data_IF_093435479961
#
_entry.id   IF_093435479961
#
_cell.length_a   1.000
_cell.length_b   1.000
_cell.length_c   1.000
_cell.angle_alpha   90.00
_cell.angle_beta   90.00
_cell.angle_gamma   90.00
#
_symmetry.space_group_name_H-M   'P 1'
#
loop_
_entity.id
_entity.type
_entity.pdbx_description
1 polymer ?
#
# COMPACT_ATOMS: atom_id res chain seq x y z
N UNK A 1 6.77 6.78 11.83
CA UNK A 1 5.87 7.28 11.56
C UNK A 1 4.74 5.91 11.10
N UNK A 2 3.35 5.99 10.88
CA UNK A 2 2.60 4.65 10.54
C UNK A 2 1.42 5.32 9.74
N UNK A 3 0.99 4.50 8.43
CA UNK A 3 -0.40 5.02 7.64
C UNK A 3 -0.60 3.49 7.80
N UNK A 4 -2.06 3.83 7.92
CA UNK A 4 -2.80 2.47 7.81
C UNK A 4 -4.48 2.91 7.28
N UNK A 5 -4.94 2.11 6.88
CA UNK A 5 -6.71 2.17 6.39
C UNK A 5 -7.20 0.84 5.68
N UNK A 6 -8.77 0.80 6.44
CA UNK A 6 -8.87 -0.23 5.23
C UNK A 6 -8.95 -0.48 3.71
N UNK A 7 -8.69 -1.71 3.46
CA UNK A 7 -8.68 -1.56 1.77
C UNK A 7 -10.36 -1.70 1.61
N UNK A 8 -10.77 -0.24 1.31
CA UNK A 8 -12.07 -0.24 0.47
C UNK A 8 -11.47 0.86 -0.94
N UNK A 9 -11.18 0.05 -2.33
CA UNK A 9 -10.82 0.54 -3.71
C UNK A 9 -11.86 -0.30 -4.34
N UNK A 10 -11.58 0.50 -5.45
CA UNK A 10 -12.59 0.02 -6.45
C UNK A 10 -12.40 -1.33 -6.89
N UNK A 11 -10.71 -1.43 -7.12
CA UNK A 11 -10.44 -3.41 -7.33
C UNK A 11 -10.66 -3.85 -6.59
N UNK A 12 -11.21 -3.79 -4.96
CA UNK A 12 -11.65 -4.86 -4.17
C UNK A 12 -13.25 -4.86 -3.79
N UNK A 13 -13.45 -4.45 -4.90
CA UNK A 13 -15.16 -4.53 -4.88
C UNK A 13 -15.57 -5.54 -5.99
N UNK A 14 -14.59 -5.99 -7.14
CA UNK A 14 -13.92 -6.56 -8.17
C UNK A 14 -14.03 -7.89 -7.36
N UNK A 15 -13.34 -8.12 -6.60
CA UNK A 15 -12.89 -9.32 -6.02
C UNK A 15 -14.00 -9.89 -5.18
N UNK A 16 -14.69 -9.06 -4.38
CA UNK A 16 -16.05 -9.30 -3.48
C UNK A 16 -16.69 -8.02 -3.24
N UNK A 17 -18.03 -8.52 -3.45
CA UNK A 17 -18.74 -7.08 -2.87
C UNK A 17 -18.80 -6.69 -0.66
N UNK A 18 -18.61 -7.83 -0.90
CA UNK A 18 -18.41 -7.34 1.05
C UNK A 18 -16.81 -7.95 1.24
N UNK A 19 -15.96 -6.92 0.58
CA UNK A 19 -14.58 -7.45 1.06
C UNK A 19 -14.38 -6.60 1.98
N UNK A 20 -13.25 -7.06 2.99
CA UNK A 20 -12.46 -7.34 4.47
C UNK A 20 -11.00 -7.37 4.06
N UNK A 21 -10.56 -6.09 4.38
CA UNK A 21 -8.88 -6.09 4.95
C UNK A 21 -8.62 -4.96 4.73
N UNK A 22 -7.27 -4.74 5.76
CA UNK A 22 -6.50 -3.90 6.00
C UNK A 22 -5.15 -3.75 5.51
N UNK A 23 -4.57 -2.21 5.40
CA UNK A 23 -3.17 -2.63 5.28
C UNK A 23 -2.89 -0.59 5.71
N UNK A 24 -1.19 -1.75 6.17
CA UNK A 24 -0.35 -0.24 7.21
C UNK A 24 0.85 -0.54 6.28
N UNK A 25 1.56 0.69 6.33
CA UNK A 25 2.48 0.97 6.39
C UNK A 25 3.60 1.10 7.50
N UNK A 26 4.74 1.12 7.79
CA UNK A 26 5.77 1.37 8.80
C UNK A 26 6.79 2.59 7.77
N UNK A 27 7.17 3.73 8.68
CA UNK A 27 7.83 4.44 7.75
C UNK A 27 8.76 5.35 8.53
N UNK A 28 10.20 5.07 8.12
CA UNK A 28 11.24 5.87 8.77
C UNK A 28 11.27 7.32 8.33
N UNK A 29 10.88 8.39 9.17
CA UNK A 29 10.14 9.46 9.03
C UNK A 29 12.06 10.48 8.92
N UNK A 30 12.89 9.70 9.36
CA UNK A 30 14.17 10.34 9.00
C UNK A 30 15.04 10.43 7.81
N UNK A 31 14.72 9.00 7.39
CA UNK A 31 15.02 8.62 5.60
C UNK A 31 13.69 9.12 4.64
N UNK A 32 12.84 9.00 5.06
CA UNK A 32 11.48 9.13 4.39
C UNK A 32 11.58 7.43 3.32
N UNK A 33 11.24 7.10 3.57
CA UNK A 33 11.44 5.41 3.31
C UNK A 33 10.58 4.39 4.26
N UNK A 34 9.55 3.61 3.41
CA UNK A 34 9.21 2.24 4.01
C UNK A 34 9.95 1.12 4.49
N UNK A 35 9.67 0.90 5.34
CA UNK A 35 10.58 0.08 6.46
C UNK A 35 9.99 -1.37 6.80
N UNK A 36 8.65 -0.82 6.91
CA UNK A 36 7.58 -2.41 7.28
C UNK A 36 6.31 -2.25 6.44
N UNK A 37 5.85 -3.31 6.06
CA UNK A 37 4.18 -3.27 5.68
C UNK A 37 3.18 -4.83 6.48
N UNK A 38 2.03 -4.39 6.22
CA UNK A 38 0.87 -5.53 6.65
C UNK A 38 0.10 -5.24 5.76
N UNK A 39 -0.70 -6.57 4.90
CA UNK A 39 -1.82 -6.68 4.21
C UNK A 39 -2.88 -7.78 5.13
N UNK A 40 -3.45 -7.33 4.97
CA UNK A 40 -4.79 -8.51 5.10
C UNK A 40 -5.75 -8.32 4.54
N UNK A 41 -6.38 -9.66 3.74
CA UNK A 41 -7.44 -9.39 2.82
C UNK A 41 -7.56 -10.02 1.78
N UNK A 42 -8.13 -10.98 1.02
CA UNK A 42 -8.21 -11.71 -0.29
C UNK A 42 -7.22 -10.67 -1.58
N UNK A 43 -6.76 -11.33 -2.21
CA UNK A 43 -5.67 -10.52 -2.87
C UNK A 43 -4.57 -9.81 -2.52
N UNK A 44 -3.86 -10.17 -1.41
CA UNK A 44 -2.74 -8.59 -1.05
C UNK A 44 -1.41 -9.65 -1.16
N UNK A 45 -1.20 -10.75 -1.60
CA UNK A 45 0.21 -11.48 -2.20
C UNK A 45 0.73 -10.35 -3.06
N UNK A 46 0.23 -10.07 -4.18
CA UNK A 46 0.73 -8.74 -4.69
C UNK A 46 1.45 -7.72 -4.41
N UNK A 47 0.81 -7.10 -3.02
CA UNK A 47 1.15 -6.23 -2.41
C UNK A 47 2.60 -6.18 -1.61
N UNK A 48 2.34 -7.19 -1.11
CA UNK A 48 3.63 -7.87 -0.17
C UNK A 48 5.01 -7.77 -1.15
N UNK A 49 4.77 -8.20 -2.54
CA UNK A 49 5.31 -7.80 -3.55
C UNK A 49 6.06 -6.66 -3.98
N UNK A 50 5.07 -5.71 -3.72
CA UNK A 50 5.15 -4.14 -4.02
C UNK A 50 6.07 -3.51 -2.77
N UNK A 51 5.56 -3.98 -1.39
CA UNK A 51 6.16 -3.37 -0.08
C UNK A 51 7.78 -4.29 -0.10
N UNK A 52 7.66 -5.14 -0.52
CA UNK A 52 9.24 -5.93 -0.42
C UNK A 52 10.52 -5.01 -1.65
N UNK A 53 9.87 -4.84 -2.48
CA UNK A 53 10.61 -3.75 -3.54
C UNK A 53 10.75 -2.69 -3.28
N UNK A 54 10.02 -1.53 -2.67
CA UNK A 54 9.91 -0.77 -1.64
C UNK A 54 10.81 -0.43 -0.89
N UNK A 55 10.78 -1.37 0.52
CA UNK A 55 11.57 -1.69 1.59
C UNK A 55 12.56 -1.90 1.16
N UNK A 56 13.13 -3.20 0.43
CA UNK A 56 14.95 -3.20 0.02
C UNK A 56 15.22 -2.54 -1.03
N UNK A 57 14.39 -2.01 -1.91
CA UNK A 57 15.17 -0.49 -3.05
C UNK A 57 15.11 0.73 -1.87
N UNK A 58 15.44 0.55 -1.07
CA UNK A 58 14.97 2.06 -0.15
C UNK A 58 14.45 2.95 -0.39
N UNK A 59 13.43 3.40 -1.48
CA UNK A 59 12.61 4.01 -2.27
C UNK A 59 12.30 5.00 -1.39
N UNK A 60 12.87 6.18 -2.08
CA UNK A 60 11.85 7.30 -1.39
C UNK A 60 10.77 7.64 -1.63
N UNK A 61 9.76 8.28 -0.48
CA UNK A 61 8.37 8.22 -0.57
C UNK A 61 7.89 9.58 -1.47
N UNK A 62 8.59 10.56 -2.03
CA UNK A 62 8.61 11.22 -2.62
C UNK A 62 9.03 10.65 -4.36
N UNK A 63 9.42 9.29 -4.74
CA UNK A 63 9.87 8.71 -5.22
C UNK A 63 8.84 7.56 -5.84
N UNK A 64 8.59 7.17 -4.69
CA UNK A 64 7.65 6.32 -4.38
C UNK A 64 5.85 6.64 -4.96
N UNK A 65 5.40 7.94 -4.69
CA UNK A 65 4.11 8.95 -4.92
C UNK A 65 3.78 8.18 -6.21
N UNK A 66 5.38 8.20 -7.27
CA UNK A 66 4.96 8.23 -8.60
C UNK A 66 4.65 6.51 -9.33
N UNK A 67 5.11 5.86 -8.03
CA UNK A 67 4.30 4.49 -8.89
C UNK A 67 3.13 3.89 -8.64
N UNK A 68 1.97 4.73 -9.79
CA UNK A 68 0.68 4.33 -9.82
C UNK A 68 0.10 3.27 -9.76
N UNK A 69 -0.65 2.51 -8.72
CA UNK A 69 -1.28 1.61 -9.01
C UNK A 69 -2.60 1.40 -10.53
N UNK A 70 -1.84 -0.05 -10.25
CA UNK A 70 -3.42 -0.14 -11.75
C UNK A 70 -4.54 -0.54 -11.80
N UNK A 71 -5.79 0.16 -12.37
CA UNK A 71 -6.78 0.70 -11.77
C UNK A 71 -8.13 -0.25 -12.62
N UNK A 72 -8.69 -1.49 -12.37
CA UNK A 72 -8.98 -1.43 -10.87
C UNK A 72 -8.37 -3.04 -10.30
N UNK A 73 -7.87 -2.46 -9.40
CA UNK A 73 -7.18 -3.83 -8.29
C UNK A 73 -6.78 -3.25 -7.01
N UNK A 74 -6.74 -4.35 -6.43
CA UNK A 74 -6.94 -4.04 -4.61
C UNK A 74 -5.12 -3.16 -4.59
N UNK A 75 -4.49 -3.19 -5.39
CA UNK A 75 -2.97 -2.76 -5.34
C UNK A 75 -3.49 -0.54 -5.27
N UNK A 76 -4.52 -0.31 -5.57
CA UNK A 76 -5.22 1.02 -5.24
C UNK A 76 -5.04 1.83 -3.41
N UNK A 77 -5.05 0.61 -3.06
CA UNK A 77 -4.75 1.25 -1.65
C UNK A 77 -3.39 1.76 -1.43
N UNK A 78 -2.38 1.58 -2.14
CA UNK A 78 -1.14 1.89 -2.00
C UNK A 78 -1.39 3.88 -2.21
N UNK A 79 -2.36 4.18 -3.00
CA UNK A 79 -3.30 5.36 -3.17
C UNK A 79 -2.90 5.83 -1.83
N UNK A 80 -4.21 4.90 -1.53
CA UNK A 80 -4.67 5.50 -0.04
C UNK A 80 -3.91 6.06 1.24
N UNK A 81 -2.40 5.12 1.53
CA UNK A 81 -2.02 5.22 2.02
C UNK A 81 -1.05 6.35 2.11
N UNK A 82 -0.36 6.19 0.67
CA UNK A 82 0.63 7.31 0.62
C UNK A 82 -0.05 8.63 0.81
N UNK A 83 -1.11 9.10 0.42
CA UNK A 83 -2.06 10.67 0.99
C UNK A 83 -1.88 10.75 2.39
N UNK A 84 -1.32 9.44 3.34
CA UNK A 84 -1.62 9.53 4.71
C UNK A 84 0.00 10.85 4.92
N UNK A 85 0.89 10.31 4.28
CA UNK A 85 2.56 10.44 4.52
C UNK A 85 3.41 11.10 3.66
N UNK A 86 2.78 12.24 2.73
CA UNK A 86 2.60 13.15 1.69
C UNK A 86 2.35 14.78 2.36
#
# INVERSE_FOLDING_TARGET
MVAETSISVAGSYLVSPDYSGHAKLVIDAARGVVVGATFVGADTAELVHAATVAIVGEVPLERLWHAVPSYPTVSEVWLRLLEQVC
#
